data_IF_800652160000
#
_entry.id   IF_800652160000
#
_cell.length_a   1.000
_cell.length_b   1.000
_cell.length_c   1.000
_cell.angle_alpha   90.00
_cell.angle_beta   90.00
_cell.angle_gamma   90.00
#
_symmetry.space_group_name_H-M   'P 1'
#
loop_
_entity.id
_entity.type
_entity.pdbx_description
1 polymer ?
#
# COMPACT_ATOMS: atom_id res chain seq x y z
N UNK A 1 -5.99 -11.22 14.23
CA UNK A 1 -4.92 -10.11 14.22
C UNK A 1 -3.71 -10.74 14.60
N UNK A 2 -2.62 -10.42 13.81
CA UNK A 2 -1.17 -11.24 14.17
C UNK A 2 -0.75 -10.12 15.03
N UNK A 3 -0.07 -10.33 16.30
CA UNK A 3 0.59 -9.19 17.05
C UNK A 3 2.28 -9.41 17.69
N UNK A 4 3.12 -8.42 17.06
CA UNK A 4 4.61 -9.06 17.10
C UNK A 4 4.30 -8.83 19.06
N UNK A 5 4.96 -9.56 19.48
CA UNK A 5 5.28 -8.61 21.27
C UNK A 5 5.98 -7.92 21.19
N UNK A 6 6.10 -7.52 22.68
CA UNK A 6 7.24 -6.05 22.64
C UNK A 6 8.71 -6.79 22.22
N UNK A 7 9.17 -7.40 23.03
CA UNK A 7 10.68 -8.16 22.67
C UNK A 7 10.47 -8.21 21.22
N UNK A 8 9.95 -9.12 20.21
CA UNK A 8 10.15 -8.73 18.95
C UNK A 8 10.06 -7.72 18.73
N UNK A 9 9.31 -6.54 18.64
CA UNK A 9 8.91 -5.39 18.21
C UNK A 9 10.28 -4.32 18.74
N UNK A 10 10.81 -4.47 19.85
CA UNK A 10 12.41 -3.59 20.36
C UNK A 10 13.47 -4.47 19.37
N UNK A 11 13.63 -5.53 19.22
CA UNK A 11 14.55 -6.15 18.29
C UNK A 11 14.52 -5.79 16.96
N UNK A 12 13.17 -5.74 15.96
CA UNK A 12 12.98 -5.33 14.57
C UNK A 12 13.28 -4.09 14.93
N UNK A 13 12.56 -3.01 15.34
CA UNK A 13 12.90 -1.26 15.73
C UNK A 13 14.69 -1.05 15.85
N UNK A 14 15.07 -1.91 16.62
CA UNK A 14 16.65 -1.62 17.05
C UNK A 14 17.54 -1.38 15.54
N UNK A 15 17.29 0.35 15.41
CA UNK A 15 18.45 0.46 14.25
C UNK A 15 17.59 1.00 13.51
N UNK A 16 16.21 1.13 13.41
CA UNK A 16 15.57 1.40 12.48
C UNK A 16 14.79 2.63 13.21
N UNK A 17 14.52 4.41 12.33
CA UNK A 17 14.08 5.63 12.77
C UNK A 17 12.60 5.48 11.98
N UNK A 18 11.60 5.68 12.63
CA UNK A 18 10.40 5.99 12.55
C UNK A 18 10.26 7.09 12.25
N UNK A 19 9.88 8.04 11.47
CA UNK A 19 9.45 9.76 11.49
C UNK A 19 8.71 9.72 12.27
N UNK A 20 8.41 11.35 13.23
CA UNK A 20 7.43 11.19 13.86
C UNK A 20 6.59 11.83 12.90
N UNK A 21 5.33 11.56 13.96
CA UNK A 21 4.25 12.31 13.07
C UNK A 21 4.23 13.65 12.65
N UNK A 22 3.76 14.42 11.68
CA UNK A 22 3.73 15.33 11.76
C UNK A 22 1.93 16.45 12.83
N UNK A 23 2.01 17.33 12.89
CA UNK A 23 1.19 17.84 13.94
C UNK A 23 -0.32 18.11 12.94
N UNK A 24 0.08 18.21 11.77
CA UNK A 24 -1.29 18.41 10.78
C UNK A 24 -1.48 16.96 10.85
N UNK A 25 -1.42 16.01 10.83
CA UNK A 25 -1.94 14.50 11.11
C UNK A 25 -2.28 14.65 12.31
N UNK A 26 -2.07 14.51 13.39
CA UNK A 26 -2.39 14.78 14.86
C UNK A 26 -3.66 15.88 14.52
N UNK A 27 -3.27 17.12 14.21
CA UNK A 27 -4.83 17.62 13.81
C UNK A 27 -5.87 17.09 13.25
N UNK A 28 -5.89 16.55 12.29
CA UNK A 28 -7.04 15.77 11.41
C UNK A 28 -7.63 14.77 12.10
N UNK A 29 -6.76 13.59 12.78
CA UNK A 29 -7.04 12.73 13.83
C UNK A 29 -8.18 13.18 14.88
N UNK A 30 -7.68 14.49 15.36
CA UNK A 30 -8.17 15.06 16.55
C UNK A 30 -9.49 15.60 16.08
N UNK A 31 -9.71 16.28 14.69
CA UNK A 31 -11.01 16.65 14.14
C UNK A 31 -12.06 15.13 13.49
N UNK A 32 -10.92 13.90 13.73
CA UNK A 32 -11.88 12.63 13.62
C UNK A 32 -12.68 12.51 14.58
N UNK A 33 -11.98 12.15 15.84
CA UNK A 33 -12.50 12.02 16.91
C UNK A 33 -13.30 12.74 17.84
N UNK A 34 -13.60 13.87 17.05
CA UNK A 34 -14.47 15.38 18.15
C UNK A 34 -15.88 14.65 17.15
N UNK A 35 -16.79 14.32 17.93
CA UNK A 35 -17.92 14.27 17.23
C UNK A 35 -18.91 15.53 17.09
N UNK A 36 -18.69 16.80 17.61
CA UNK A 36 -18.96 18.24 17.34
C UNK A 36 -18.38 18.64 15.88
N UNK A 37 -16.99 18.21 15.11
CA UNK A 37 -16.70 18.04 14.03
C UNK A 37 -17.54 18.22 13.12
N UNK A 38 -17.34 18.91 12.12
CA UNK A 38 -17.58 18.72 10.23
C UNK A 38 -16.16 18.66 9.41
N UNK A 39 -16.99 18.24 8.55
CA UNK A 39 -16.06 17.69 7.30
C UNK A 39 -15.68 19.63 6.42
N UNK A 40 -16.43 20.39 6.83
CA UNK A 40 -15.82 21.84 6.63
C UNK A 40 -14.49 22.57 7.43
N UNK A 41 -14.54 21.79 8.86
CA UNK A 41 -13.18 22.26 9.34
C UNK A 41 -11.97 21.25 8.88
N UNK A 42 -12.29 20.19 8.20
CA UNK A 42 -11.43 19.50 8.06
C UNK A 42 -10.53 19.93 6.78
N UNK A 43 -11.96 19.83 5.56
CA UNK A 43 -11.76 20.90 4.94
C UNK A 43 -10.52 22.17 4.85
N UNK A 44 -11.02 22.98 5.62
CA UNK A 44 -10.10 24.16 6.05
C UNK A 44 -8.97 23.59 5.93
N UNK A 45 -8.77 22.57 7.62
CA UNK A 45 -7.28 22.38 7.68
C UNK A 45 -6.50 22.18 6.39
N UNK A 46 -7.46 20.81 6.09
CA UNK A 46 -6.21 20.77 4.55
C UNK A 46 -5.62 21.69 3.31
N UNK A 47 -6.62 22.49 3.46
CA UNK A 47 -6.28 23.46 2.18
C UNK A 47 -5.23 24.46 2.82
N UNK A 48 -5.14 24.21 3.71
CA UNK A 48 -3.66 25.33 4.81
C UNK A 48 -2.00 24.65 3.96
N UNK A 49 -2.35 23.04 3.65
CA UNK A 49 -1.13 22.43 2.96
C UNK A 49 -1.26 22.03 1.45
N UNK A 50 0.01 23.06 0.73
CA UNK A 50 -0.47 22.82 -1.19
C UNK A 50 -0.11 21.18 -0.98
N UNK A 51 0.94 20.76 -0.42
CA UNK A 51 1.19 19.40 -0.63
C UNK A 51 0.43 18.61 -0.80
N UNK A 52 -0.77 18.68 0.23
CA UNK A 52 -1.86 17.69 1.01
C UNK A 52 -2.93 18.39 0.17
N UNK A 53 -2.91 18.99 -0.01
CA UNK A 53 -4.55 19.14 -0.96
C UNK A 53 -4.10 18.96 -2.77
N UNK A 54 -2.82 19.15 -3.22
CA UNK A 54 -2.61 18.90 -4.20
C UNK A 54 -2.42 17.46 -4.25
N UNK A 55 -2.16 16.18 -3.96
CA UNK A 55 -2.58 15.17 -3.84
C UNK A 55 -3.77 14.51 -3.74
N UNK A 56 -4.17 14.93 -2.63
CA UNK A 56 -5.62 14.17 -2.51
C UNK A 56 -6.35 14.83 -4.00
N UNK A 57 -6.78 15.80 -3.90
CA UNK A 57 -6.62 16.23 -5.76
C UNK A 57 -6.40 15.46 -6.80
N UNK A 58 -4.91 15.27 -6.72
CA UNK A 58 -4.63 14.12 -7.85
C UNK A 58 -5.09 12.80 -7.64
N UNK A 59 -5.35 11.73 -6.32
CA UNK A 59 -5.67 10.86 -6.38
C UNK A 59 -6.92 11.29 -6.52
N UNK A 60 -7.98 11.87 -6.17
CA UNK A 60 -9.81 11.81 -6.23
C UNK A 60 -10.01 12.05 -8.00
N UNK A 61 -9.17 12.63 -8.70
CA UNK A 61 -9.17 12.78 -10.04
C UNK A 61 -8.58 11.98 -10.70
N UNK A 62 -7.96 10.48 -9.93
CA UNK A 62 -7.37 9.71 -11.18
C UNK A 62 -8.36 8.88 -11.66
N UNK A 63 -8.09 8.32 -13.05
CA UNK A 63 -9.09 7.23 -13.94
C UNK A 63 -9.93 6.18 -12.96
N UNK A 64 -9.19 5.65 -11.73
CA UNK A 64 -9.89 5.09 -11.04
C UNK A 64 -10.45 5.66 -9.93
N UNK A 65 -10.55 6.89 -9.39
CA UNK A 65 -11.57 7.17 -8.74
C UNK A 65 -12.90 6.99 -9.21
N UNK A 66 -12.96 7.62 -11.00
CA UNK A 66 -14.12 7.96 -11.69
C UNK A 66 -14.96 8.53 -11.47
N UNK A 67 -14.10 9.62 -10.63
CA UNK A 67 -15.17 11.20 -10.66
C UNK A 67 -15.29 11.40 -12.27
N UNK A 68 -16.87 11.65 -12.86
CA UNK A 68 -17.41 12.43 -13.98
C UNK A 68 -17.31 13.83 -14.28
N UNK A 69 -16.45 14.49 -13.58
CA UNK A 69 -15.98 15.71 -13.40
C UNK A 69 -14.54 15.66 -12.92
N UNK A 70 -13.46 16.72 -13.48
CA UNK A 70 -12.42 17.03 -12.13
C UNK A 70 -12.58 18.08 -10.70
N UNK A 71 -12.68 17.69 -9.77
CA UNK A 71 -12.41 18.35 -9.01
C UNK A 71 -11.49 19.00 -8.60
N UNK A 72 -11.50 19.92 -8.39
CA UNK A 72 -10.74 21.42 -7.88
C UNK A 72 -10.46 22.27 -6.85
N UNK A 73 -11.65 22.31 -5.74
CA UNK A 73 -11.85 22.73 -4.51
C UNK A 73 -11.46 21.65 -3.77
N UNK A 74 -11.01 21.64 -2.38
CA UNK A 74 -10.31 20.55 -2.07
C UNK A 74 -11.22 20.01 -1.00
N UNK A 75 -12.09 21.03 -0.55
CA UNK A 75 -13.26 21.15 0.64
C UNK A 75 -14.25 20.73 -0.09
N UNK A 76 -15.12 20.42 -1.84
CA UNK A 76 -15.69 19.59 -2.13
C UNK A 76 -14.94 18.09 -1.88
N UNK A 77 -13.59 18.39 -2.22
CA UNK A 77 -12.81 17.01 -2.26
C UNK A 77 -13.13 16.17 -1.08
N UNK A 78 -13.30 16.47 -0.18
CA UNK A 78 -13.16 16.30 1.72
C UNK A 78 -14.42 15.73 2.11
N UNK A 79 -15.79 16.58 1.19
CA UNK A 79 -16.98 16.41 1.36
C UNK A 79 -17.29 14.78 0.75
N UNK A 80 -16.75 14.54 -0.85
CA UNK A 80 -16.84 13.38 -1.77
C UNK A 80 -16.35 12.44 -0.78
N UNK A 81 -14.88 12.13 -0.05
CA UNK A 81 -14.36 11.30 0.28
C UNK A 81 -14.87 10.44 1.48
N UNK A 82 -14.81 11.59 2.73
CA UNK A 82 -14.93 11.26 3.92
C UNK A 82 -14.24 11.90 4.64
N UNK A 83 -13.79 12.09 5.99
CA UNK A 83 -12.96 12.14 7.02
C UNK A 83 -12.47 11.19 6.91
N UNK A 84 -12.96 9.87 6.96
CA UNK A 84 -11.78 8.78 7.21
C UNK A 84 -11.05 8.44 5.71
N UNK A 85 -11.10 8.66 4.82
CA UNK A 85 -10.51 8.58 3.50
C UNK A 85 -9.59 9.34 3.14
N UNK A 86 -9.85 10.86 3.94
CA UNK A 86 -9.23 11.69 3.70
C UNK A 86 -7.65 11.98 5.27
N UNK A 87 -8.48 11.41 6.12
CA UNK A 87 -6.86 10.84 7.06
C UNK A 87 -6.16 9.77 6.52
N UNK A 88 -6.52 8.95 6.06
CA UNK A 88 -5.74 7.51 5.23
C UNK A 88 -4.88 8.02 4.27
N UNK A 89 -5.33 9.12 3.30
CA UNK A 89 -4.48 9.71 2.07
C UNK A 89 -3.50 10.50 2.65
N UNK A 90 -3.90 11.73 3.78
CA UNK A 90 -3.25 12.16 4.24
C UNK A 90 -1.91 11.52 5.03
N UNK A 91 -2.24 10.21 6.35
CA UNK A 91 -1.46 10.05 6.45
C UNK A 91 -0.34 9.37 6.03
N UNK A 92 -0.81 8.34 4.54
CA UNK A 92 -0.37 7.89 3.60
C UNK A 92 1.08 9.17 2.97
N UNK A 93 0.40 9.73 2.25
CA UNK A 93 1.52 10.84 1.63
C UNK A 93 2.57 11.50 2.73
N UNK A 94 2.00 11.81 3.71
CA UNK A 94 3.51 12.51 4.66
C UNK A 94 3.80 11.84 5.01
N UNK A 95 3.56 9.91 5.40
CA UNK A 95 4.80 9.16 5.28
C UNK A 95 5.30 9.05 4.26
N UNK A 96 4.99 8.89 3.17
CA UNK A 96 6.16 8.69 2.48
C UNK A 96 7.41 9.99 1.96
N UNK A 97 6.98 11.05 2.01
CA UNK A 97 7.33 12.57 2.47
C UNK A 97 8.66 12.84 3.70
N UNK A 98 8.15 11.36 4.51
CA UNK A 98 9.44 11.58 5.72
C UNK A 98 10.65 10.76 5.41
N UNK A 99 10.62 10.20 4.32
CA UNK A 99 11.65 8.97 3.98
C UNK A 99 12.68 10.04 2.67
N UNK A 100 13.93 10.38 3.51
CA UNK A 100 14.91 11.37 2.92
C UNK A 100 15.49 10.64 1.64
N UNK A 101 15.66 11.09 0.67
CA UNK A 101 15.68 10.61 -0.62
C UNK A 101 17.59 10.05 -1.11
N UNK A 102 17.58 9.11 0.24
CA UNK A 102 19.43 8.81 0.10
C UNK A 102 18.78 7.30 1.24
N UNK A 103 19.10 6.44 0.25
CA UNK A 103 19.22 4.58 0.48
C UNK A 103 19.82 4.02 -0.52
N UNK A 104 19.93 2.29 -0.36
CA UNK A 104 20.48 1.71 -1.56
C UNK A 104 19.40 2.02 -2.63
N UNK A 105 18.72 1.67 -2.86
CA UNK A 105 17.74 2.04 -3.71
C UNK A 105 16.89 3.62 -4.12
N UNK A 106 16.33 3.38 -4.98
CA UNK A 106 15.71 5.08 -5.45
C UNK A 106 14.49 4.61 -4.96
N UNK A 107 14.42 5.61 -4.27
CA UNK A 107 12.88 5.66 -3.44
C UNK A 107 11.64 6.57 -4.69
N UNK A 108 12.18 7.15 -5.35
CA UNK A 108 11.32 7.72 -6.57
C UNK A 108 10.12 6.55 -7.56
N UNK A 109 11.42 5.61 -7.87
CA UNK A 109 10.47 4.43 -8.20
C UNK A 109 10.29 3.61 -7.57
N UNK A 110 10.28 3.41 -6.14
CA UNK A 110 9.83 2.43 -5.11
C UNK A 110 8.16 3.10 -4.99
N UNK A 111 8.52 4.53 -4.53
CA UNK A 111 6.57 5.07 -4.46
C UNK A 111 6.37 5.03 -5.65
N UNK A 112 6.55 5.61 -7.09
CA UNK A 112 5.89 5.27 -8.35
C UNK A 112 5.58 3.46 -8.62
N UNK A 113 5.83 2.65 -8.31
CA UNK A 113 5.38 1.54 -7.83
C UNK A 113 4.45 1.31 -7.26
N UNK A 114 4.76 1.55 -6.04
CA UNK A 114 3.56 1.41 -4.92
C UNK A 114 2.13 2.30 -5.37
N UNK A 115 2.55 3.56 -5.77
CA UNK A 115 1.61 4.43 -6.55
C UNK A 115 0.22 3.31 -7.70
N UNK A 116 1.29 2.57 -8.63
CA UNK A 116 0.64 2.36 -9.37
C UNK A 116 0.17 1.08 -9.26
N UNK A 117 0.32 -0.19 -8.01
CA UNK A 117 -0.35 -1.03 -7.32
C UNK A 117 -1.32 -0.50 -6.71
N UNK A 118 -1.30 0.89 -5.88
CA UNK A 118 -1.72 1.03 -5.31
C UNK A 118 -3.65 1.10 -6.56
N UNK A 119 -3.30 2.11 -7.16
CA UNK A 119 -4.62 2.38 -8.45
C UNK A 119 -4.65 1.35 -8.85
N UNK A 120 -3.80 -0.04 -9.42
CA UNK A 120 -4.57 -1.22 -10.02
C UNK A 120 -5.11 -2.23 -9.06
N UNK A 121 -5.11 -2.00 -7.63
CA UNK A 121 -5.56 -2.24 -7.01
C UNK A 121 -7.39 -1.78 -6.77
N UNK A 122 -7.12 -0.40 -6.50
CA UNK A 122 -8.20 0.20 -6.93
C UNK A 122 -9.69 -0.21 -8.09
N UNK A 123 -8.65 -0.30 -9.17
CA UNK A 123 -9.37 -0.73 -10.56
C UNK A 123 -9.64 -2.02 -10.33
N UNK A 124 -9.21 -3.05 -9.82
CA UNK A 124 -10.08 -4.48 -9.55
C UNK A 124 -10.65 -4.47 -8.76
N UNK A 125 -10.74 -4.13 -8.10
CA UNK A 125 -12.31 -3.88 -6.75
C UNK A 125 -12.86 -3.40 -6.97
N UNK A 126 -13.05 -2.72 -8.08
CA UNK A 126 -13.93 -1.64 -8.98
C UNK A 126 -14.73 -2.75 -9.88
N UNK A 127 -13.82 -3.64 -10.59
CA UNK A 127 -13.98 -4.92 -12.01
C UNK A 127 -14.72 -5.88 -11.23
N UNK A 128 -14.49 -5.97 -9.38
CA UNK A 128 -15.43 -7.23 -9.27
C UNK A 128 -16.38 -6.99 -8.08
N UNK A 129 -16.88 -8.22 -7.90
CA UNK A 129 -17.85 -8.00 -6.87
C UNK A 129 -17.85 -7.62 -5.58
N UNK A 130 -16.59 -8.07 -5.18
CA UNK A 130 -16.06 -7.59 -3.87
C UNK A 130 -16.39 -6.21 -3.30
N UNK A 131 -16.78 -5.71 -2.31
CA UNK A 131 -17.00 -4.45 -1.48
C UNK A 131 -15.80 -4.14 -0.95
N UNK A 132 -14.31 -4.40 -1.15
CA UNK A 132 -13.40 -3.37 -0.51
C UNK A 132 -13.53 -1.95 -0.87
N UNK A 133 -13.15 -1.17 0.17
CA UNK A 133 -13.44 0.44 -0.08
C UNK A 133 -12.15 0.25 -0.66
N UNK A 134 -12.43 1.43 -2.03
CA UNK A 134 -11.25 1.91 -2.35
C UNK A 134 -10.63 2.23 -1.83
N UNK A 135 -10.51 3.18 -0.66
CA UNK A 135 -9.63 3.86 0.18
C UNK A 135 -8.52 2.98 1.02
N UNK A 136 -8.77 1.47 1.00
CA UNK A 136 -8.37 0.45 1.94
C UNK A 136 -7.47 0.27 0.94
N UNK A 137 -7.92 -0.22 -0.39
CA UNK A 137 -7.41 -0.70 -1.28
C UNK A 137 -5.87 -0.34 -1.81
N UNK A 138 -6.23 1.24 -1.92
CA UNK A 138 -5.41 2.24 -2.42
C UNK A 138 -3.95 2.67 -0.90
N UNK A 139 -4.93 2.61 -0.22
CA UNK A 139 -3.71 2.85 1.05
C UNK A 139 -2.68 1.08 1.57
N UNK A 140 -3.15 -0.25 1.08
CA UNK A 140 -3.07 -1.17 0.91
C UNK A 140 -1.58 -1.24 0.25
N UNK A 141 -2.15 -0.67 -1.44
CA UNK A 141 -0.72 -0.74 -2.43
C UNK A 141 -0.24 -0.07 -2.46
N UNK A 142 -0.41 1.42 -1.43
CA UNK A 142 0.75 2.27 -1.08
C UNK A 142 2.03 1.97 -0.11
N UNK A 143 1.17 1.68 0.92
CA UNK A 143 2.27 1.07 1.90
C UNK A 143 2.71 -0.28 2.27
N UNK A 144 2.58 -1.14 1.42
CA UNK A 144 2.74 -2.71 1.40
C UNK A 144 4.60 -2.71 1.70
N UNK A 145 5.05 -2.22 0.64
CA UNK A 145 6.33 -1.81 0.89
C UNK A 145 7.52 -0.81 1.52
N UNK A 146 6.02 -0.30 2.24
CA UNK A 146 7.03 1.32 2.78
C UNK A 146 8.35 0.98 3.90
N UNK A 147 8.43 -0.89 4.35
CA UNK A 147 9.30 -0.90 4.88
C UNK A 147 10.91 -1.24 4.21
N UNK A 148 10.60 -1.31 3.05
CA UNK A 148 11.75 -1.55 1.84
C UNK A 148 12.33 -0.26 1.99
N UNK A 149 11.83 1.04 1.74
CA UNK A 149 12.46 2.37 2.16
C UNK A 149 13.53 1.82 3.41
N UNK A 150 12.93 2.03 4.67
CA UNK A 150 13.54 1.89 5.97
C UNK A 150 14.91 0.60 5.87
N UNK A 151 14.96 -0.02 5.51
CA UNK A 151 15.99 -1.45 5.18
C UNK A 151 16.44 -0.87 3.92
N UNK A 152 16.01 -0.46 3.37
CA UNK A 152 17.10 0.31 1.65
C UNK A 152 18.14 1.24 2.58
N UNK A 153 17.40 2.20 3.52
CA UNK A 153 18.14 3.07 4.32
C UNK A 153 19.28 2.73 5.36
N UNK A 154 19.23 1.52 6.10
CA UNK A 154 19.54 0.63 7.07
C UNK A 154 20.92 -0.16 6.49
N UNK A 155 20.70 -0.37 5.73
CA UNK A 155 21.03 -1.76 4.70
C UNK A 155 21.93 -1.21 3.14
N UNK A 156 23.37 -1.04 3.17
CA UNK A 156 23.75 -0.79 1.96
C UNK A 156 23.52 -1.48 1.14
N UNK A 157 23.78 -2.95 1.06
CA UNK A 157 23.61 -4.62 0.51
C UNK A 157 22.48 -4.35 0.08
N UNK A 158 21.39 -3.61 0.74
CA UNK A 158 19.59 -4.28 0.20
C UNK A 158 19.38 -4.48 -1.14
N UNK A 159 19.92 -3.34 -1.86
CA UNK A 159 19.67 -3.49 -3.47
C UNK A 159 20.28 -5.05 -3.56
N UNK A 160 21.03 -5.54 -3.61
CA UNK A 160 21.51 -6.94 -4.12
C UNK A 160 21.03 -7.99 -3.55
N UNK A 161 20.65 -7.84 -2.10
CA UNK A 161 19.29 -8.57 -1.39
C UNK A 161 18.19 -9.07 -2.33
N UNK A 162 17.53 -8.12 -2.31
CA UNK A 162 16.69 -7.99 -3.47
C UNK A 162 17.16 -8.50 -4.83
N UNK A 163 17.74 -8.04 -5.45
CA UNK A 163 18.20 -8.44 -6.54
C UNK A 163 18.21 -10.35 -6.55
N UNK A 164 19.03 -10.57 -5.65
CA UNK A 164 19.09 -11.80 -5.54
C UNK A 164 17.57 -12.74 -5.12
N UNK A 165 16.98 -12.00 -3.98
CA UNK A 165 15.63 -12.87 -4.56
C UNK A 165 14.91 -12.85 -5.48
N UNK A 166 14.38 -11.71 -6.41
CA UNK A 166 14.13 -11.57 -7.55
C UNK A 166 14.45 -12.65 -8.94
N UNK A 167 15.96 -13.33 -8.48
CA UNK A 167 16.38 -14.42 -9.20
C UNK A 167 16.11 -16.10 -8.86
N UNK A 168 15.63 -16.10 -7.54
CA UNK A 168 14.99 -17.40 -7.04
C UNK A 168 13.32 -17.81 -6.76
N UNK A 169 13.13 -18.47 -7.56
CA UNK A 169 11.56 -19.24 -7.47
C UNK A 169 11.27 -19.85 -6.54
N UNK A 170 12.02 -20.46 -5.51
CA UNK A 170 11.81 -21.26 -4.42
C UNK A 170 11.78 -21.02 -3.28
N UNK A 171 11.64 -19.31 -2.88
CA UNK A 171 11.73 -18.45 -1.70
C UNK A 171 11.23 -17.27 -1.82
N UNK A 172 10.50 -16.40 -1.25
CA UNK A 172 10.52 -15.27 -1.10
C UNK A 172 11.38 -13.85 -0.51
N UNK A 173 11.27 -13.32 -1.12
CA UNK A 173 12.06 -12.07 -1.06
C UNK A 173 12.38 -11.46 0.89
N UNK A 174 11.41 -12.10 1.68
CA UNK A 174 11.38 -12.12 3.13
C UNK A 174 12.06 -13.46 3.33
N UNK A 175 12.42 -14.27 3.13
CA UNK A 175 13.25 -15.04 3.23
C UNK A 175 15.00 -14.61 2.94
N UNK A 176 14.91 -14.35 1.84
CA UNK A 176 16.63 -13.18 1.88
C UNK A 176 16.85 -12.49 3.08
N UNK A 177 15.88 -11.79 3.73
CA UNK A 177 16.03 -10.90 4.25
C UNK A 177 16.29 -10.85 5.65
N UNK A 178 15.48 -12.12 6.26
CA UNK A 178 15.43 -13.08 7.72
C UNK A 178 16.77 -13.76 7.84
N UNK A 179 17.40 -14.21 6.55
CA UNK A 179 18.13 -15.04 6.57
C UNK A 179 19.45 -13.92 6.85
N UNK A 180 19.49 -12.54 6.20
CA UNK A 180 20.68 -11.40 6.09
C UNK A 180 20.80 -11.09 7.17
N UNK A 181 19.84 -10.39 7.78
CA UNK A 181 19.20 -9.23 8.65
C UNK A 181 19.10 -9.24 9.83
N UNK A 182 18.09 -10.81 10.22
CA UNK A 182 17.29 -11.08 11.43
C UNK A 182 16.12 -10.22 11.33
N UNK A 183 15.53 -9.37 10.10
CA UNK A 183 14.46 -9.23 10.03
C UNK A 183 14.17 -8.84 8.37
N UNK A 184 12.85 -8.54 8.11
CA UNK A 184 12.10 -8.45 6.99
C UNK A 184 11.37 -6.71 6.53
N UNK A 185 11.15 -6.76 5.53
CA UNK A 185 10.48 -5.44 5.12
C UNK A 185 8.86 -5.18 5.76
N UNK A 186 8.72 -6.77 5.74
CA UNK A 186 6.68 -6.31 6.41
C UNK A 186 6.90 -5.91 7.97
N UNK A 187 7.45 -6.67 8.57
CA UNK A 187 8.20 -6.71 10.10
C UNK A 187 8.23 -5.14 10.12
N UNK A 188 9.19 -4.71 9.27
CA UNK A 188 9.24 -2.97 9.21
C UNK A 188 8.32 -2.44 9.03
N UNK A 189 7.86 -2.43 8.08
CA UNK A 189 6.35 -2.06 7.46
C UNK A 189 5.77 -1.71 8.43
N UNK A 190 4.88 -2.71 9.02
CA UNK A 190 4.13 -2.90 10.16
C UNK A 190 4.65 -2.18 10.79
N UNK A 191 5.61 -2.06 11.80
CA UNK A 191 6.04 -0.93 12.55
C UNK A 191 5.85 0.33 12.45
N UNK A 192 6.30 0.52 11.27
CA UNK A 192 5.84 1.98 10.63
C UNK A 192 4.65 2.52 10.64
N UNK A 193 3.73 1.24 9.72
CA UNK A 193 2.52 1.54 9.50
C UNK A 193 1.87 2.10 10.75
N UNK A 194 1.83 1.12 11.85
CA UNK A 194 1.19 1.07 13.19
C UNK A 194 1.76 2.46 14.29
N UNK A 195 2.91 2.74 14.12
CA UNK A 195 3.31 4.03 14.73
C UNK A 195 2.68 5.56 13.79
N UNK A 196 2.14 5.23 12.56
CA UNK A 196 1.50 5.79 11.92
C UNK A 196 0.22 5.86 12.38
N UNK A 197 -0.21 5.19 12.64
CA UNK A 197 -1.76 5.04 12.91
C UNK A 197 -2.48 4.40 11.66
N UNK A 198 -2.13 3.80 10.88
CA UNK A 198 -3.07 3.31 9.68
C UNK A 198 -3.74 2.23 10.04
N UNK A 199 -4.78 2.27 9.36
CA UNK A 199 -5.80 1.25 9.84
C UNK A 199 -5.26 -0.06 10.21
N UNK A 200 -5.93 -0.27 11.57
CA UNK A 200 -5.19 -1.99 11.84
C UNK A 200 -5.36 -3.39 10.84
N UNK A 201 -6.26 -3.51 9.63
CA UNK A 201 -6.19 -4.48 8.71
C UNK A 201 -5.39 -3.70 8.11
N UNK A 202 -5.07 -3.12 7.21
CA UNK A 202 -4.03 -2.22 7.07
C UNK A 202 -2.80 -2.73 7.15
N UNK A 203 -2.33 -2.43 8.51
CA UNK A 203 -1.17 -2.92 9.31
C UNK A 203 -1.01 -4.63 9.02
N UNK A 204 -2.48 -5.01 9.22
CA UNK A 204 -1.88 -6.56 8.84
C UNK A 204 -1.86 -7.02 7.61
N UNK A 205 -2.26 -6.79 6.12
CA UNK A 205 -1.93 -6.69 4.92
C UNK A 205 -0.85 -6.24 4.86
N UNK A 206 0.06 -5.03 5.35
CA UNK A 206 1.26 -4.69 5.16
C UNK A 206 2.18 -5.71 5.39
N UNK A 207 1.89 -6.56 7.02
CA UNK A 207 2.57 -7.85 7.98
C UNK A 207 2.72 -8.65 6.93
N UNK A 208 1.51 -9.59 6.69
CA UNK A 208 1.33 -10.49 5.89
C UNK A 208 1.19 -10.81 4.62
N UNK A 209 1.85 -9.70 3.64
CA UNK A 209 1.76 -9.95 2.45
C UNK A 209 2.43 -10.68 1.81
N UNK A 210 3.71 -11.45 1.92
CA UNK A 210 4.45 -12.16 1.94
C UNK A 210 4.42 -14.02 2.63
N UNK A 211 2.92 -13.56 3.38
CA UNK A 211 2.62 -14.86 3.76
C UNK A 211 1.63 -15.87 2.83
N UNK A 212 2.17 -16.83 2.70
CA UNK A 212 1.29 -17.75 1.97
C UNK A 212 0.48 -18.68 2.49
N UNK A 213 0.60 -18.75 3.58
CA UNK A 213 0.30 -20.12 4.72
C UNK A 213 -0.93 -19.16 5.21
N UNK A 214 -0.83 -17.90 5.58
CA UNK A 214 -2.38 -16.95 5.83
C UNK A 214 -3.19 -17.15 5.03
N UNK A 215 -2.94 -16.88 3.35
CA UNK A 215 -4.35 -16.63 2.65
C UNK A 215 -4.46 -18.17 2.87
N UNK A 216 -3.86 -19.40 2.64
CA UNK A 216 -4.11 -21.06 2.59
C UNK A 216 -5.46 -20.96 3.80
N UNK A 217 -5.52 -20.85 4.88
CA UNK A 217 -5.95 -20.86 6.18
C UNK A 217 -7.16 -19.48 6.45
N UNK A 218 -6.86 -18.45 5.63
CA UNK A 218 -7.68 -17.21 5.90
C UNK A 218 -8.77 -16.82 4.79
N UNK A 219 -9.19 -17.38 3.86
CA UNK A 219 -9.37 -17.23 2.18
C UNK A 219 -10.19 -16.49 2.23
N UNK A 220 -11.70 -16.50 3.23
CA UNK A 220 -12.60 -15.77 3.35
C UNK A 220 -12.42 -13.96 4.34
N UNK A 221 -11.90 -14.13 4.87
CA UNK A 221 -11.32 -12.82 5.49
C UNK A 221 -11.14 -11.69 4.46
N UNK A 222 -11.66 -10.58 4.96
CA UNK A 222 -11.49 -8.80 4.92
C UNK A 222 -9.86 -8.70 4.03
N UNK A 223 -8.93 -8.85 4.72
CA UNK A 223 -7.79 -9.36 5.52
C UNK A 223 -6.99 -9.85 3.85
N UNK A 224 -7.72 -11.09 3.72
CA UNK A 224 -7.17 -12.11 2.70
C UNK A 224 -7.94 -11.32 1.37
N UNK A 225 -8.93 -10.59 1.13
CA UNK A 225 -9.02 -10.01 0.10
C UNK A 225 -8.48 -8.91 -0.20
N UNK A 226 -8.14 -7.73 0.61
CA UNK A 226 -7.15 -7.13 0.11
C UNK A 226 -5.88 -7.27 -0.30
N UNK A 227 -5.42 -8.80 0.98
CA UNK A 227 -4.14 -9.29 0.12
C UNK A 227 -4.27 -9.62 -0.83
N UNK A 228 -5.50 -10.32 -1.57
CA UNK A 228 -5.31 -11.31 -3.02
C UNK A 228 -5.40 -10.14 -3.97
N UNK A 229 -5.75 -9.18 -3.59
CA UNK A 229 -6.28 -7.63 -4.58
C UNK A 229 -4.59 -7.48 -4.95
N UNK A 230 -4.13 -7.11 -3.41
CA UNK A 230 -2.88 -6.72 -3.60
C UNK A 230 -1.82 -7.84 -4.20
N UNK A 231 -1.38 -9.02 -4.27
CA UNK A 231 -0.91 -9.51 -4.98
C UNK A 231 -1.24 -9.83 -6.46
N UNK A 232 -2.34 -9.61 -7.25
CA UNK A 232 -3.17 -9.65 -8.35
C UNK A 232 -2.65 -8.51 -8.87
N UNK A 233 -2.81 -7.43 -8.15
CA UNK A 233 -2.41 -5.56 -8.92
C UNK A 233 -1.03 -5.86 -9.02
N UNK A 234 0.13 -6.06 -8.11
CA UNK A 234 1.59 -6.14 -8.03
C UNK A 234 2.55 -6.48 -9.33
N UNK A 235 1.35 -8.09 -9.27
CA UNK A 235 1.98 -9.41 -10.56
C UNK A 235 1.52 -8.15 -11.62
N UNK A 236 0.08 -7.87 -12.21
CA UNK A 236 -0.39 -7.14 -13.49
C UNK A 236 1.06 -5.76 -13.07
N UNK A 237 0.91 -4.83 -12.32
CA UNK A 237 1.97 -4.38 -12.38
C UNK A 237 3.63 -4.48 -13.00
N UNK A 238 3.98 -5.54 -12.46
CA UNK A 238 5.27 -6.18 -12.82
C UNK A 238 5.35 -6.57 -14.18
N UNK A 239 4.03 -6.79 -14.82
CA UNK A 239 3.90 -7.83 -16.30
C UNK A 239 3.78 -6.49 -17.08
N UNK A 240 2.74 -5.70 -16.76
CA UNK A 240 2.88 -4.42 -17.54
C UNK A 240 4.46 -3.46 -17.83
N UNK A 241 4.96 -3.47 -16.88
CA UNK A 241 6.29 -3.31 -16.64
C UNK A 241 7.90 -3.43 -17.01
N UNK A 242 7.27 -5.24 -17.46
CA UNK A 242 8.50 -5.77 -17.28
C UNK A 242 8.19 -6.89 -18.18
N UNK A 243 6.98 -7.25 -18.54
CA UNK A 243 6.79 -8.38 -19.36
C UNK A 243 6.77 -9.55 -19.27
N UNK A 244 6.62 -9.85 -17.51
CA UNK A 244 7.00 -11.03 -17.21
C UNK A 244 6.72 -10.88 -15.48
N UNK A 245 5.73 -12.41 -15.03
CA UNK A 245 5.15 -12.41 -13.99
C UNK A 245 6.14 -12.42 -12.64
N UNK A 246 5.60 -12.04 -11.46
CA UNK A 246 6.52 -12.00 -10.33
C UNK A 246 7.16 -13.84 -9.96
N UNK A 247 8.17 -13.79 -9.07
CA UNK A 247 8.87 -15.25 -8.94
C UNK A 247 7.85 -15.91 -7.93
N UNK A 248 6.80 -15.59 -7.18
CA UNK A 248 5.89 -16.05 -6.30
C UNK A 248 4.42 -16.45 -7.28
N UNK A 249 4.15 -15.67 -8.54
CA UNK A 249 2.90 -15.85 -8.95
C UNK A 249 1.94 -17.11 -9.35
N UNK A 250 3.02 -17.85 -9.43
CA UNK A 250 2.80 -19.19 -10.01
C UNK A 250 2.00 -19.90 -8.55
N UNK A 251 2.94 -19.44 -7.82
CA UNK A 251 2.51 -20.56 -6.33
C UNK A 251 0.72 -19.51 -5.84
N UNK A 252 0.65 -18.76 -5.74
CA UNK A 252 -0.17 -17.76 -5.19
C UNK A 252 -1.71 -17.66 -6.21
N UNK A 253 -1.56 -17.36 -7.23
CA UNK A 253 -2.49 -16.93 -8.19
C UNK A 253 -3.47 -17.75 -8.18
N UNK A 254 -3.49 -18.60 -7.86
CA UNK A 254 -5.28 -19.83 -8.07
C UNK A 254 -5.79 -19.81 -6.67
N UNK A 255 -5.14 -19.53 -5.18
CA UNK A 255 -5.62 -18.95 -4.23
C UNK A 255 -6.36 -17.15 -4.09
N UNK A 256 -4.79 -16.74 -4.81
CA UNK A 256 -5.88 -14.83 -5.06
C UNK A 256 -7.17 -15.06 -5.90
N UNK A 257 -6.87 -16.09 -6.91
CA UNK A 257 -7.87 -16.00 -7.60
C UNK A 257 -9.38 -16.79 -6.98
N UNK A 258 -9.38 -17.67 -6.10
CA UNK A 258 -10.40 -18.34 -5.70
C UNK A 258 -11.03 -17.15 -4.30
N UNK A 259 -9.58 -16.44 -3.33
CA UNK A 259 -10.49 -15.33 -2.59
C UNK A 259 -11.33 -14.55 -3.54
N UNK A 260 -10.91 -13.91 -4.44
CA UNK A 260 -11.88 -12.87 -5.07
C UNK A 260 -12.90 -13.03 -5.72
N UNK A 261 -12.93 -14.07 -6.33
CA UNK A 261 -14.35 -15.34 -6.76
C UNK A 261 -13.97 -15.07 -8.37
N UNK A 262 -12.93 -14.80 -8.85
CA UNK A 262 -13.03 -14.57 -10.20
C UNK A 262 -11.34 -15.78 -11.28
N UNK A 263 -11.85 -16.01 -12.14
CA UNK A 263 -11.11 -16.60 -13.23
C UNK A 263 -9.65 -15.95 -13.84
N UNK A 264 -8.98 -17.21 -13.93
CA UNK A 264 -8.14 -16.85 -14.76
C UNK A 264 -8.07 -15.62 -16.55
N UNK A 265 -9.53 -15.96 -16.93
CA UNK A 265 -9.80 -15.32 -18.06
C UNK A 265 -9.58 -14.08 -17.41
N UNK A 266 -11.10 -13.44 -16.22
CA UNK A 266 -11.17 -12.58 -15.80
C UNK A 266 -10.10 -12.04 -15.24
N UNK A 267 -8.53 -12.10 -15.03
CA UNK A 267 -7.70 -11.80 -14.84
C UNK A 267 -7.21 -11.38 -15.93
N UNK A 268 -7.06 -12.05 -17.23
CA UNK A 268 -6.30 -11.41 -18.12
C UNK A 268 -7.15 -10.27 -18.78
N UNK A 269 -8.87 -10.18 -18.81
CA UNK A 269 -9.43 -8.96 -19.15
C UNK A 269 -8.89 -7.73 -18.66
N UNK A 270 -8.93 -8.14 -16.95
CA UNK A 270 -8.50 -6.91 -16.31
C UNK A 270 -7.23 -6.80 -16.50
N UNK A 271 -6.05 -7.58 -17.09
CA UNK A 271 -4.73 -7.17 -17.20
C UNK A 271 -4.59 -6.57 -18.83
N UNK A 272 -5.77 -7.00 -19.65
CA UNK A 272 -5.24 -5.88 -21.28
C UNK A 272 -6.03 -4.91 -21.04
N UNK A 273 -7.67 -4.68 -19.94
CA UNK A 273 -8.10 -3.31 -19.46
C UNK A 273 -7.01 -2.28 -18.74
N UNK A 274 -6.28 -2.74 -17.93
CA UNK A 274 -5.43 -1.91 -17.13
C UNK A 274 -3.99 -1.46 -17.78
N UNK A 275 -3.51 -2.55 -19.18
CA UNK A 275 -2.51 -2.35 -19.53
C UNK A 275 -2.90 -1.08 -20.21
N UNK A 276 -4.20 -1.30 -21.39
CA UNK A 276 -4.42 0.11 -22.17
C UNK A 276 -4.64 1.75 -21.43
N UNK A 277 -5.16 1.40 -20.37
CA UNK A 277 -5.15 2.72 -19.55
C UNK A 277 -3.88 3.46 -19.42
N UNK A 278 -2.99 2.30 -18.91
CA UNK A 278 -1.29 2.93 -18.44
C UNK A 278 -0.56 3.17 -20.21
N UNK A 279 -1.66 3.28 -21.21
CA UNK A 279 -0.50 3.72 -22.42
C UNK A 279 0.69 3.01 -22.63
N UNK A 280 0.60 1.66 -22.37
CA UNK A 280 1.86 0.89 -22.67
C UNK A 280 1.06 -0.38 -23.41
N UNK A 281 1.63 -0.09 -24.79
CA UNK A 281 1.32 -0.92 -25.96
C UNK A 281 2.65 -0.99 -26.24
#
# INVERSE_FOLDING_TARGET
>A
MFTLTPEQTEEITHGFTVPSRPQVLLEIQRLIDDPESDLFQLGNLVAQDIGLSSAILKTINSPVFGMSRTISDIKQAVMLLGAKTVSTLATAMMLRNSFKATGSISFERLWDNSTMVADTMVFIGRNIKDQIPPENLYTAGLFHDCGIAAMSQKYSDYRETLQLANLDYSCTPTDYEDKRYNCNHTQVGYFIATSWALPPDICQVVLLHHDEDYLRTNINDEIALVWSTLKIADNMVNNIRRGYDLTDWERIKALAFESLGITELDYFDLLEDRSEQLNVV
#
